data_IF_498210627392
#
_entry.id   IF_498210627392
#
_cell.length_a   1.000
_cell.length_b   1.000
_cell.length_c   1.000
_cell.angle_alpha   90.00
_cell.angle_beta   90.00
_cell.angle_gamma   90.00
#
_symmetry.space_group_name_H-M   'P 1'
#
loop_
_entity.id
_entity.type
_entity.pdbx_description
1 polymer ?
#
# COMPACT_ATOMS: atom_id res chain seq x y z
N UNK A 1 -28.41 -41.92 -5.93
CA UNK A 1 -26.86 -42.66 -5.18
C UNK A 1 -26.11 -41.55 -5.39
N UNK A 2 -26.39 -39.86 -4.97
CA UNK A 2 -25.06 -39.20 -4.54
C UNK A 2 -24.74 -39.40 -3.15
N UNK A 3 -23.07 -39.05 -3.19
CA UNK A 3 -23.04 -39.07 -1.90
C UNK A 3 -21.23 -38.76 -1.65
N UNK A 4 -21.02 -37.60 -1.26
CA UNK A 4 -19.98 -37.37 -0.53
C UNK A 4 -18.82 -36.97 -1.84
N UNK A 5 -18.21 -35.70 -1.49
CA UNK A 5 -17.67 -34.72 -2.16
C UNK A 5 -17.39 -33.73 -1.15
N UNK A 6 -17.46 -34.05 -0.04
CA UNK A 6 -17.24 -32.69 1.15
C UNK A 6 -16.21 -33.57 2.13
N UNK A 7 -15.02 -32.59 2.25
CA UNK A 7 -14.46 -32.87 3.30
C UNK A 7 -12.83 -33.12 3.00
N UNK A 8 -12.15 -33.19 1.96
CA UNK A 8 -10.65 -32.68 2.30
C UNK A 8 -10.22 -31.63 2.37
N UNK A 9 -10.37 -30.27 2.71
CA UNK A 9 -10.19 -28.78 3.05
C UNK A 9 -10.73 -28.62 4.64
N UNK A 10 -10.94 -29.86 5.39
CA UNK A 10 -11.49 -29.78 6.79
C UNK A 10 -10.78 -30.41 7.53
N UNK A 11 -9.58 -31.17 7.03
CA UNK A 11 -8.59 -32.45 7.74
C UNK A 11 -6.90 -31.60 7.50
N UNK A 12 -6.63 -31.09 6.88
CA UNK A 12 -5.85 -30.11 7.12
C UNK A 12 -4.61 -29.04 8.00
N UNK A 13 -5.90 -28.77 9.15
CA UNK A 13 -5.84 -27.82 9.69
C UNK A 13 -5.34 -28.20 11.22
N UNK A 14 -4.90 -29.29 11.78
CA UNK A 14 -4.70 -30.09 12.92
C UNK A 14 -3.50 -30.45 13.05
N UNK A 15 -2.42 -30.53 12.05
CA UNK A 15 -0.82 -30.48 12.97
C UNK A 15 -0.29 -29.09 12.25
N UNK A 16 0.80 -28.59 13.56
CA UNK A 16 1.78 -27.85 12.52
C UNK A 16 2.18 -27.58 11.57
N UNK A 17 1.92 -27.31 10.80
CA UNK A 17 2.64 -26.81 9.23
C UNK A 17 4.18 -26.69 9.37
N UNK A 18 4.96 -27.47 8.73
CA UNK A 18 6.63 -27.11 9.23
C UNK A 18 6.56 -25.59 8.11
N UNK A 19 8.05 -25.07 8.53
CA UNK A 19 8.64 -24.73 8.00
C UNK A 19 8.58 -24.60 6.04
N UNK A 20 9.25 -25.51 6.05
CA UNK A 20 9.30 -25.96 4.57
C UNK A 20 8.05 -26.16 3.77
N UNK A 21 7.35 -26.70 4.55
CA UNK A 21 5.40 -27.21 3.84
C UNK A 21 4.84 -25.46 3.91
N UNK A 22 5.48 -24.84 4.81
CA UNK A 22 5.01 -23.00 4.78
C UNK A 22 5.01 -22.66 3.82
N UNK A 23 7.03 -22.64 3.16
CA UNK A 23 7.47 -22.01 2.40
C UNK A 23 6.90 -22.37 0.97
N UNK A 24 7.23 -23.91 0.16
CA UNK A 24 6.19 -24.26 -0.73
C UNK A 24 4.93 -24.06 -0.51
N UNK A 25 3.67 -23.74 0.35
CA UNK A 25 2.99 -23.49 -0.04
C UNK A 25 2.48 -21.57 -0.31
N UNK A 26 3.48 -20.85 0.13
CA UNK A 26 3.43 -19.41 -0.17
C UNK A 26 4.03 -19.39 -1.27
N UNK A 27 5.42 -20.09 -1.93
CA UNK A 27 5.41 -20.13 -3.51
C UNK A 27 4.01 -20.30 -4.75
N UNK A 28 3.78 -21.89 -3.78
CA UNK A 28 2.68 -22.58 -4.50
C UNK A 28 1.32 -21.08 -5.27
N UNK A 29 0.75 -21.11 -3.57
CA UNK A 29 -0.83 -20.48 -3.56
C UNK A 29 -0.77 -18.79 -3.96
N UNK A 30 0.19 -18.29 -3.63
CA UNK A 30 0.78 -16.85 -3.51
C UNK A 30 1.72 -16.37 -4.41
N UNK A 31 2.90 -16.93 -4.84
CA UNK A 31 3.69 -16.49 -6.06
C UNK A 31 4.87 -15.70 -5.84
N UNK A 32 5.22 -15.99 -4.16
CA UNK A 32 5.69 -14.87 -3.44
C UNK A 32 7.26 -15.05 -4.14
N UNK A 33 7.84 -14.24 -4.05
CA UNK A 33 9.69 -14.71 -4.24
C UNK A 33 9.84 -15.04 -3.57
N UNK A 34 11.20 -16.13 -3.25
CA UNK A 34 12.26 -16.68 -2.32
C UNK A 34 12.33 -16.73 -1.59
N UNK A 35 12.98 -15.46 -1.20
CA UNK A 35 13.90 -14.36 -0.79
C UNK A 35 12.66 -13.92 -0.06
N UNK A 36 11.57 -13.34 -0.33
CA UNK A 36 10.62 -12.87 0.95
C UNK A 36 10.06 -14.06 1.70
N UNK A 37 9.82 -15.21 0.87
CA UNK A 37 9.86 -16.27 1.98
C UNK A 37 10.21 -16.75 3.14
N UNK A 38 11.37 -16.87 2.35
CA UNK A 38 12.24 -17.10 3.62
C UNK A 38 12.63 -16.08 4.86
N UNK A 39 12.59 -14.89 4.35
CA UNK A 39 12.28 -13.59 5.82
C UNK A 39 11.07 -14.19 6.46
N UNK A 40 10.04 -13.93 5.75
CA UNK A 40 8.62 -14.43 6.64
C UNK A 40 8.54 -15.37 7.05
N UNK A 41 9.15 -16.29 6.54
CA UNK A 41 9.35 -17.85 7.49
C UNK A 41 9.94 -17.94 8.68
N UNK A 42 11.36 -17.11 8.43
CA UNK A 42 12.77 -17.15 9.48
C UNK A 42 11.81 -16.94 10.70
N UNK A 43 11.42 -16.20 11.07
CA UNK A 43 10.52 -15.39 12.30
C UNK A 43 9.18 -15.84 12.32
N UNK A 44 8.77 -16.16 13.59
CA UNK A 44 7.23 -17.09 14.00
C UNK A 44 6.48 -15.30 14.15
N UNK A 45 6.90 -14.34 14.21
CA UNK A 45 5.98 -13.35 14.34
C UNK A 45 5.42 -13.06 13.12
N UNK A 46 7.00 -12.71 12.33
CA UNK A 46 6.42 -12.09 10.87
C UNK A 46 5.47 -13.54 10.19
N UNK A 47 5.75 -14.71 10.20
CA UNK A 47 5.06 -16.04 10.01
C UNK A 47 3.44 -15.59 10.33
N UNK A 48 3.33 -15.61 11.52
CA UNK A 48 1.97 -15.41 12.23
C UNK A 48 0.91 -14.00 11.61
N UNK A 49 2.01 -12.53 11.65
CA UNK A 49 1.50 -11.26 11.44
C UNK A 49 0.77 -11.71 9.86
N UNK A 50 1.92 -12.71 9.07
CA UNK A 50 1.19 -12.60 7.14
C UNK A 50 0.22 -13.32 7.36
N UNK A 51 0.14 -14.85 8.32
CA UNK A 51 -1.41 -15.31 7.75
C UNK A 51 -2.69 -14.85 8.22
N UNK A 52 -2.31 -13.93 9.26
CA UNK A 52 -3.17 -13.50 10.23
C UNK A 52 -3.73 -12.25 9.01
N UNK A 53 -2.57 -12.00 8.52
CA UNK A 53 -3.61 -10.77 7.38
C UNK A 53 -3.79 -11.59 6.38
N UNK A 54 -3.47 -12.71 5.87
CA UNK A 54 -4.41 -13.33 5.10
C UNK A 54 -5.74 -13.58 4.90
N UNK A 55 -5.65 -14.29 6.04
CA UNK A 55 -7.11 -14.65 7.36
C UNK A 55 -7.94 -13.58 6.80
N UNK A 56 -7.66 -12.43 7.37
CA UNK A 56 -8.48 -11.25 7.17
C UNK A 56 -8.84 -10.72 5.47
N UNK A 57 -8.25 -11.63 4.47
CA UNK A 57 -8.57 -11.34 3.16
C UNK A 57 -7.02 -9.97 2.72
N UNK A 58 -6.68 -9.64 2.88
CA UNK A 58 -5.43 -9.17 2.42
C UNK A 58 -4.49 -10.06 1.35
N UNK A 59 -4.55 -9.09 0.03
CA UNK A 59 -3.55 -9.29 -0.93
C UNK A 59 -2.22 -10.03 -0.60
N UNK A 60 -1.67 -11.28 -0.50
CA UNK A 60 -0.25 -12.22 -0.09
C UNK A 60 0.62 -11.29 -0.57
N UNK A 61 0.59 -10.57 -1.74
CA UNK A 61 1.41 -9.82 -2.53
C UNK A 61 2.04 -8.44 -1.73
N UNK A 62 0.81 -7.99 -1.42
CA UNK A 62 0.70 -6.30 -0.97
C UNK A 62 1.85 -5.91 0.50
N UNK A 63 0.58 -7.75 1.43
CA UNK A 63 1.31 -7.74 2.71
C UNK A 63 3.22 -8.26 2.53
N UNK A 64 3.17 -9.26 1.78
CA UNK A 64 4.88 -9.33 1.40
C UNK A 64 5.31 -7.76 1.48
N UNK A 65 4.59 -7.05 0.53
CA UNK A 65 5.44 -5.99 0.44
C UNK A 65 5.95 -4.69 1.52
N UNK A 66 4.59 -4.54 2.60
CA UNK A 66 4.62 -4.34 3.78
C UNK A 66 5.59 -4.77 4.14
N UNK A 67 5.94 -5.88 4.83
CA UNK A 67 6.81 -6.53 5.78
C UNK A 67 8.63 -5.97 5.48
N UNK A 68 8.19 -6.73 4.08
CA UNK A 68 9.85 -6.65 3.30
C UNK A 68 10.41 -4.84 3.68
N UNK A 69 9.10 -3.82 3.10
CA UNK A 69 9.62 -2.46 2.86
C UNK A 69 9.63 -1.96 4.15
N UNK A 70 8.50 -1.82 4.64
CA UNK A 70 8.16 -0.53 5.73
C UNK A 70 8.19 -1.42 6.78
N UNK A 71 7.87 -2.62 7.45
CA UNK A 71 7.98 -3.13 8.86
C UNK A 71 9.69 -3.05 9.12
N UNK A 72 10.18 -4.11 7.98
CA UNK A 72 11.68 -4.33 8.57
C UNK A 72 12.60 -2.80 8.61
N UNK A 73 12.35 -1.75 7.68
CA UNK A 73 12.79 -1.11 7.80
C UNK A 73 12.83 0.07 9.10
N UNK A 74 11.18 0.00 9.59
CA UNK A 74 10.83 0.22 11.05
C UNK A 74 11.88 -0.28 11.92
N UNK A 75 11.69 -1.27 12.16
CA UNK A 75 11.99 -2.56 13.11
C UNK A 75 14.15 -2.28 13.04
N UNK A 76 14.67 -2.28 12.15
CA UNK A 76 16.02 -1.99 12.45
C UNK A 76 16.43 -0.14 12.54
N UNK A 77 15.16 0.76 11.54
CA UNK A 77 15.45 2.35 12.57
C UNK A 77 15.32 2.64 13.90
N UNK A 78 14.24 1.28 14.58
CA UNK A 78 13.97 1.82 16.24
C UNK A 78 14.76 0.72 17.14
N UNK A 79 15.58 -0.40 16.24
CA UNK A 79 16.44 -1.14 16.78
C UNK A 79 15.74 -2.44 17.63
N UNK A 80 14.49 -2.58 17.02
CA UNK A 80 13.58 -3.53 17.55
C UNK A 80 13.79 -4.81 16.63
N UNK A 81 13.52 -5.94 17.60
CA UNK A 81 13.59 -7.31 17.02
C UNK A 81 11.91 -7.26 16.26
N UNK A 82 11.68 -8.52 15.67
CA UNK A 82 10.10 -8.58 15.10
C UNK A 82 9.28 -8.96 16.48
N UNK A 83 9.54 -9.71 17.23
CA UNK A 83 8.95 -10.20 18.59
C UNK A 83 8.09 -8.83 19.41
N UNK A 84 9.02 -7.39 18.82
CA UNK A 84 8.01 -6.10 19.73
C UNK A 84 7.44 -6.00 18.75
N UNK A 85 6.76 -6.31 17.78
CA UNK A 85 5.68 -5.62 16.81
C UNK A 85 4.49 -5.96 17.55
N UNK A 86 3.70 -4.89 18.16
CA UNK A 86 2.48 -5.10 19.01
C UNK A 86 0.96 -4.38 18.29
N UNK A 87 0.74 -4.09 17.09
CA UNK A 87 0.32 -3.42 16.29
C UNK A 87 -0.45 -4.58 15.58
N UNK A 88 -2.02 -4.71 15.61
CA UNK A 88 -3.19 -5.88 14.97
C UNK A 88 -2.69 -5.40 13.62
N UNK A 89 -2.95 -6.65 13.28
CA UNK A 89 -3.11 -6.96 11.53
C UNK A 89 -4.44 -6.65 11.06
N UNK A 90 -5.52 -6.11 11.72
CA UNK A 90 -6.24 -5.48 11.36
C UNK A 90 -5.92 -4.59 10.78
N UNK A 91 -4.99 -3.62 11.56
CA UNK A 91 -5.11 -1.91 11.36
C UNK A 91 -4.34 -1.96 9.82
N UNK A 92 -3.38 -3.45 9.76
CA UNK A 92 -2.67 -2.91 8.79
C UNK A 92 -3.49 -3.91 7.57
N UNK A 93 -4.19 -4.34 7.76
CA UNK A 93 -5.67 -4.76 6.20
C UNK A 93 -6.01 -3.73 6.08
N UNK A 94 -6.87 -3.39 6.93
CA UNK A 94 -7.46 -1.83 6.65
C UNK A 94 -6.97 -0.92 5.96
N UNK A 95 -5.91 -0.55 6.74
CA UNK A 95 -4.85 0.25 5.79
C UNK A 95 -4.41 0.19 4.05
N UNK A 96 -4.36 -1.27 4.36
CA UNK A 96 -4.08 -1.82 2.51
C UNK A 96 -5.32 -1.22 1.99
N UNK A 97 -6.66 -2.05 2.56
CA UNK A 97 -7.88 -1.73 2.16
C UNK A 97 -8.49 -0.21 1.41
N UNK A 98 -7.75 0.57 2.46
CA UNK A 98 -7.79 1.51 2.22
C UNK A 98 -7.01 2.55 0.78
N UNK A 99 -5.68 2.12 0.64
CA UNK A 99 -5.41 1.95 -0.74
C UNK A 99 -5.69 1.52 -2.03
N UNK A 100 -6.29 0.18 -1.72
CA UNK A 100 -7.12 -1.05 -2.86
C UNK A 100 -8.17 0.45 -2.82
N UNK A 101 -9.09 0.75 -2.36
CA UNK A 101 -10.14 1.57 -2.72
C UNK A 101 -9.67 2.95 -3.42
N UNK A 102 -8.65 3.60 -3.27
CA UNK A 102 -8.18 4.97 -3.41
C UNK A 102 -8.32 5.96 -2.53
N UNK A 103 -8.82 5.61 -1.13
CA UNK A 103 -9.40 6.79 -0.04
C UNK A 103 -7.74 7.37 -0.06
N UNK A 104 -6.70 6.61 0.74
CA UNK A 104 -5.37 6.76 0.90
C UNK A 104 -4.60 6.45 -0.92
N UNK A 105 -3.26 7.48 -0.78
CA UNK A 105 -2.52 6.78 -1.55
C UNK A 105 -1.28 6.59 -0.71
N UNK A 106 -0.34 5.76 -1.91
CA UNK A 106 1.00 4.92 -0.76
C UNK A 106 1.84 5.96 -0.09
N UNK A 107 1.80 7.17 -0.49
CA UNK A 107 2.47 8.15 0.59
C UNK A 107 2.05 8.28 1.84
N UNK A 108 0.79 8.28 1.70
CA UNK A 108 -0.04 8.75 2.79
C UNK A 108 -0.23 7.94 3.63
N UNK A 109 -0.17 6.56 3.12
CA UNK A 109 -0.03 5.43 3.66
C UNK A 109 1.05 4.58 4.68
N UNK A 110 2.10 5.58 4.41
CA UNK A 110 3.49 5.21 4.90
C UNK A 110 3.44 6.27 6.11
N UNK A 111 2.92 6.88 6.23
CA UNK A 111 2.66 8.00 7.39
C UNK A 111 1.79 7.51 8.47
N UNK A 112 0.73 6.51 8.01
CA UNK A 112 -0.43 6.39 8.57
C UNK A 112 -0.11 5.01 9.25
N UNK A 113 0.40 4.44 8.79
CA UNK A 113 1.67 2.97 9.02
C UNK A 113 2.42 3.09 10.01
N UNK A 114 3.19 4.35 10.05
CA UNK A 114 3.88 4.45 11.17
C UNK A 114 3.29 5.14 12.73
N UNK A 115 2.16 5.49 12.39
CA UNK A 115 1.41 5.93 13.58
C UNK A 115 0.57 4.04 13.85
N UNK A 116 0.74 3.34 13.31
CA UNK A 116 -0.09 1.82 13.67
C UNK A 116 0.73 1.29 14.62
N UNK A 117 2.13 1.44 13.56
CA UNK A 117 3.45 0.75 14.31
C UNK A 117 3.82 1.15 15.48
N UNK A 118 3.41 2.27 15.87
CA UNK A 118 4.30 3.24 17.41
C UNK A 118 2.68 2.64 18.34
N UNK A 119 1.37 3.09 17.89
CA UNK A 119 0.40 2.93 18.48
C UNK A 119 -0.64 1.98 18.45
N UNK A 120 -0.37 1.60 17.57
CA UNK A 120 -1.59 1.05 16.67
C UNK A 120 -3.24 1.20 16.46
N UNK A 121 -2.86 2.77 16.48
CA UNK A 121 -4.13 3.65 15.76
C UNK A 121 -5.24 2.69 15.13
N UNK A 122 -6.15 3.05 14.65
CA UNK A 122 -7.21 2.26 13.55
C UNK A 122 -7.02 4.24 12.81
N UNK A 123 -6.38 2.63 11.11
CA UNK A 123 -6.23 3.95 10.38
C UNK A 123 -6.95 4.88 9.69
N UNK A 124 -8.74 4.62 9.77
CA UNK A 124 -9.29 4.97 9.22
C UNK A 124 -9.96 6.46 10.12
N UNK A 125 -9.72 6.03 11.09
CA UNK A 125 -10.04 7.10 12.60
C UNK A 125 -8.46 8.70 12.49
N UNK A 126 -7.36 7.74 12.55
CA UNK A 126 -6.63 8.54 11.78
C UNK A 126 -6.50 9.29 10.86
N UNK A 127 -6.42 8.99 9.41
CA UNK A 127 -6.70 9.61 8.48
C UNK A 127 -7.77 10.68 8.53
N UNK A 128 -9.05 10.70 8.84
CA UNK A 128 -10.05 11.14 9.27
C UNK A 128 -9.69 12.83 9.95
N UNK A 129 -9.17 12.27 10.89
CA UNK A 129 -8.64 13.45 12.28
C UNK A 129 -7.56 14.24 11.38
N UNK A 130 -6.75 13.62 11.08
CA UNK A 130 -5.33 14.17 10.18
C UNK A 130 -5.86 14.66 9.09
N UNK A 131 -7.37 14.65 8.84
CA UNK A 131 -7.03 15.18 7.12
C UNK A 131 -6.85 14.63 5.55
N UNK A 132 -6.47 13.06 6.32
CA UNK A 132 -5.23 12.80 5.14
C UNK A 132 -6.26 12.14 3.98
N UNK A 133 -7.54 12.06 4.09
CA UNK A 133 -7.85 11.25 2.55
C UNK A 133 -7.82 11.84 1.33
N UNK A 134 -7.90 11.38 0.10
CA UNK A 134 -7.64 11.73 -0.85
C UNK A 134 -8.13 12.49 -1.82
N UNK A 135 -7.98 13.16 -1.93
CA UNK A 135 -8.81 14.46 -2.49
C UNK A 135 -9.09 13.73 -4.23
N UNK A 136 -10.39 12.85 -4.44
CA UNK A 136 -10.84 12.29 -5.44
C UNK A 136 -11.68 13.19 -6.35
N UNK A 137 -11.75 14.91 -5.78
CA UNK A 137 -12.88 15.59 -6.53
C UNK A 137 -11.90 15.79 -7.82
N UNK A 138 -11.89 15.19 -9.27
CA UNK A 138 -11.49 15.61 -10.14
C UNK A 138 -11.94 17.38 -10.84
N UNK A 139 -12.70 17.69 -10.64
CA UNK A 139 -13.17 19.15 -10.52
C UNK A 139 -12.38 19.97 -9.63
N UNK A 140 -12.44 19.89 -8.51
CA UNK A 140 -11.21 20.79 -7.56
C UNK A 140 -9.80 20.53 -8.41
N UNK A 141 -9.51 19.02 -7.93
CA UNK A 141 -8.04 19.07 -8.65
C UNK A 141 -7.93 19.61 -9.88
N UNK A 142 -8.67 19.84 -10.81
CA UNK A 142 -8.55 20.44 -12.74
C UNK A 142 -8.29 21.83 -12.66
N UNK A 143 -9.04 22.56 -11.60
CA UNK A 143 -9.25 23.35 -11.24
C UNK A 143 -7.52 24.21 -10.91
N UNK A 144 -7.17 23.30 -10.05
CA UNK A 144 -5.73 23.31 -9.29
C UNK A 144 -4.35 23.28 -10.46
N UNK A 145 -4.90 22.37 -11.44
CA UNK A 145 -3.85 21.83 -12.74
C UNK A 145 -4.35 23.02 -13.42
N UNK A 146 -5.35 23.39 -13.70
CA UNK A 146 -5.61 24.87 -14.57
C UNK A 146 -4.94 26.13 -14.18
N UNK A 147 -4.75 26.20 -12.88
CA UNK A 147 -4.16 27.37 -12.27
C UNK A 147 -2.57 27.31 -12.94
N UNK A 148 -2.07 26.06 -12.14
CA UNK A 148 -0.51 25.56 -12.16
C UNK A 148 -0.03 26.20 -13.81
N UNK A 149 -0.74 25.87 -14.99
CA UNK A 149 -0.70 25.42 -15.96
C UNK A 149 0.06 26.95 -16.61
N UNK A 150 -1.43 27.93 -16.72
CA UNK A 150 -1.53 29.01 -16.46
C UNK A 150 -0.53 30.14 -16.18
N UNK A 151 -0.08 29.93 -15.14
CA UNK A 151 1.54 30.50 -14.05
C UNK A 151 2.49 30.08 -14.50
N UNK A 152 2.54 29.48 -15.53
CA UNK A 152 3.89 28.54 -16.21
C UNK A 152 3.80 28.14 -17.37
N UNK A 153 3.55 29.66 -18.48
CA UNK A 153 3.61 29.44 -19.48
C UNK A 153 5.27 28.33 -20.77
N UNK A 154 6.22 29.31 -19.52
CA UNK A 154 7.46 28.14 -20.32
C UNK A 154 7.39 26.82 -20.41
N UNK A 155 7.01 26.48 -18.98
CA UNK A 155 6.92 24.62 -18.93
C UNK A 155 5.97 24.60 -20.36
N UNK A 156 4.77 25.06 -20.04
CA UNK A 156 3.80 24.33 -21.21
C UNK A 156 4.37 24.40 -23.04
N UNK A 157 5.55 25.53 -23.48
CA UNK A 157 6.39 25.53 -24.21
C UNK A 157 7.14 23.89 -24.54
N UNK A 158 7.65 23.55 -23.16
CA UNK A 158 8.86 23.04 -22.95
C UNK A 158 7.84 21.46 -23.06
N UNK A 159 6.52 21.59 -22.87
CA UNK A 159 6.10 20.44 -22.53
C UNK A 159 5.97 19.96 -24.42
N UNK A 160 4.95 21.33 -25.08
CA UNK A 160 5.03 20.92 -26.71
C UNK A 160 5.70 20.98 -27.34
N UNK A 161 7.27 21.33 -26.76
CA UNK A 161 8.71 20.89 -27.55
C UNK A 161 9.00 19.65 -27.34
N UNK A 162 8.41 18.77 -26.67
CA UNK A 162 8.77 17.44 -26.32
C UNK A 162 9.41 16.80 -25.38
N UNK A 163 9.61 17.97 -24.41
CA UNK A 163 10.55 17.76 -22.81
C UNK A 163 10.03 16.98 -21.91
N UNK A 164 10.27 15.09 -21.64
CA UNK A 164 9.45 14.60 -20.93
C UNK A 164 9.95 15.69 -19.23
N UNK A 165 10.48 16.20 -19.00
CA UNK A 165 10.40 16.74 -17.86
C UNK A 165 9.73 17.38 -17.76
N UNK A 166 8.90 18.60 -18.71
CA UNK A 166 8.20 19.53 -18.40
C UNK A 166 6.33 18.48 -17.89
N UNK A 167 6.55 17.53 -17.90
CA UNK A 167 5.18 17.10 -17.49
C UNK A 167 4.90 16.24 -15.67
N UNK A 168 6.75 15.75 -15.59
CA UNK A 168 6.96 15.69 -14.30
C UNK A 168 6.95 16.95 -13.21
N UNK A 169 7.41 18.36 -13.98
CA UNK A 169 7.46 19.42 -13.20
C UNK A 169 5.93 19.41 -12.71
N UNK A 170 4.68 19.62 -13.50
CA UNK A 170 3.46 19.95 -13.26
C UNK A 170 2.99 19.34 -12.64
N UNK A 171 3.23 17.74 -12.32
CA UNK A 171 2.72 16.74 -11.99
C UNK A 171 3.15 17.24 -9.99
N UNK A 172 4.80 17.64 -10.45
CA UNK A 172 5.42 17.95 -8.77
C UNK A 172 4.99 19.29 -8.27
N UNK A 173 4.18 20.16 -9.11
CA UNK A 173 3.54 21.23 -8.56
C UNK A 173 2.34 21.15 -8.18
N UNK A 174 1.63 20.17 -8.75
CA UNK A 174 0.77 19.74 -8.18
C UNK A 174 0.00 19.01 -6.89
N UNK A 175 0.83 18.04 -6.95
CA UNK A 175 0.87 17.45 -5.64
C UNK A 175 1.62 18.03 -4.56
N UNK A 176 2.34 19.14 -5.10
CA UNK A 176 3.00 20.11 -3.61
C UNK A 176 1.52 21.03 -3.38
N UNK A 177 1.03 21.51 -4.10
CA UNK A 177 0.03 22.07 -3.78
C UNK A 177 -1.29 21.80 -3.23
N UNK A 178 -1.62 20.21 -3.50
CA UNK A 178 -2.54 19.64 -2.80
C UNK A 178 -1.89 18.81 -1.93
N UNK A 179 -0.95 19.20 -1.18
CA UNK A 179 0.08 18.38 -0.18
C UNK A 179 0.26 17.24 0.09
N UNK A 180 0.28 16.60 -1.17
CA UNK A 180 0.20 15.22 -1.61
C UNK A 180 -0.88 14.20 -1.31
N UNK A 181 -2.06 14.84 -1.30
CA UNK A 181 -3.27 14.19 -0.96
C UNK A 181 -3.86 13.39 -2.40
N UNK A 182 -3.41 14.41 -3.86
CA UNK A 182 -4.04 13.95 -5.02
C UNK A 182 -3.67 12.37 -5.43
N UNK A 183 -4.36 11.79 -6.37
CA UNK A 183 -3.91 10.43 -6.86
C UNK A 183 -2.87 10.83 -8.30
N UNK A 184 -1.81 10.68 -7.73
CA UNK A 184 -1.00 10.78 -9.33
C UNK A 184 -1.09 10.58 -10.64
N UNK A 185 -1.89 9.48 -10.75
CA UNK A 185 -3.09 8.78 -12.01
C UNK A 185 -3.71 9.87 -12.32
N UNK A 186 -4.67 10.47 -11.67
CA UNK A 186 -5.44 11.33 -12.03
C UNK A 186 -5.09 12.60 -12.55
N UNK A 187 -4.13 13.35 -12.01
CA UNK A 187 -3.23 14.11 -12.01
C UNK A 187 -2.81 14.15 -12.97
N UNK A 188 -1.58 12.66 -13.98
CA UNK A 188 -1.28 12.38 -15.36
C UNK A 188 -2.41 12.36 -16.23
N UNK A 189 -3.40 11.95 -15.68
CA UNK A 189 -4.76 11.94 -16.77
C UNK A 189 -4.87 13.17 -16.89
N UNK A 190 -5.51 14.43 -16.13
CA UNK A 190 -5.92 15.42 -16.29
C UNK A 190 -4.99 16.75 -17.03
N UNK A 191 -3.41 16.29 -16.99
CA UNK A 191 -2.59 17.18 -17.27
C UNK A 191 -2.34 17.14 -18.83
N UNK A 192 -2.55 15.86 -18.80
CA UNK A 192 -2.27 15.12 -20.77
C UNK A 192 -3.74 15.68 -21.36
N UNK A 193 -4.88 15.92 -20.78
CA UNK A 193 -6.28 16.63 -21.23
C UNK A 193 -6.21 18.51 -21.24
N UNK A 194 -5.04 19.07 -20.65
CA UNK A 194 -5.06 20.07 -20.51
C UNK A 194 -4.04 20.22 -21.56
N UNK A 195 -3.34 19.75 -21.57
CA UNK A 195 -1.69 20.03 -22.85
C UNK A 195 -1.51 19.90 -23.95
N UNK A 196 -2.46 18.51 -24.18
CA UNK A 196 -2.55 17.77 -25.56
C UNK A 196 -3.51 18.65 -26.51
#
# INVERSE_FOLDING_TARGET
MQILSLSVACLLYTSPEFRDEKQARYKEQFGLPEYDINIITEDKTLTDLFESCIELGAAAKEVSNWIMGDIMRLLKEKEMEASDIHFSPENLVKMIQMIESGAINRKVAKKVFEAIFDEDVDPEVYVEENGLKTVNDEGALRKVIEEIVANNPKSVEDYKAGKKKAMGFFVGQTMRAMKGKADPAMVNQILKEILD
#
